data_IF_623575577097
#
_entry.id   IF_623575577097
#
_cell.length_a   1.000
_cell.length_b   1.000
_cell.length_c   1.000
_cell.angle_alpha   90.00
_cell.angle_beta   90.00
_cell.angle_gamma   90.00
#
_symmetry.space_group_name_H-M   'P 1'
#
loop_
_entity.id
_entity.type
_entity.pdbx_description
1 polymer ?
#
# COMPACT_ATOMS: atom_id res chain seq x y z
N UNK A 1 -19.36 1.50 -16.04
CA UNK A 1 -18.38 2.19 -15.07
C UNK A 1 -17.55 1.36 -13.89
N UNK A 2 -16.48 0.72 -13.68
CA UNK A 2 -15.62 0.31 -12.92
C UNK A 2 -14.77 -0.15 -11.94
N UNK A 3 -15.36 -0.04 -11.21
CA UNK A 3 -14.64 -0.45 -9.89
C UNK A 3 -13.32 -0.64 -10.02
N UNK A 4 -13.00 0.11 -9.34
CA UNK A 4 -11.11 -0.05 -9.32
C UNK A 4 -10.99 -0.35 -8.09
N UNK A 5 -10.54 -2.06 -7.55
CA UNK A 5 -10.36 -2.41 -6.12
C UNK A 5 -8.81 -2.70 -6.35
N UNK A 6 -8.38 -2.31 -4.64
CA UNK A 6 -6.96 -2.29 -4.29
C UNK A 6 -7.05 -3.63 -3.73
N UNK A 7 -6.02 -5.05 -4.45
CA UNK A 7 -5.96 -6.03 -3.41
C UNK A 7 -4.58 -6.03 -2.95
N UNK A 8 -4.21 -6.03 -2.24
CA UNK A 8 -2.85 -6.62 -1.58
C UNK A 8 -3.12 -8.24 -1.42
N UNK A 9 -1.98 -8.55 -1.98
CA UNK A 9 -1.61 -9.77 -1.57
C UNK A 9 -0.17 -10.25 -1.01
N UNK A 10 -0.11 -10.99 0.32
CA UNK A 10 1.07 -11.31 0.99
C UNK A 10 1.36 -12.52 0.33
N UNK A 11 2.71 -13.02 -0.16
CA UNK A 11 3.07 -14.47 0.01
C UNK A 11 2.29 -14.95 0.79
N UNK A 12 2.18 -16.35 0.76
CA UNK A 12 1.35 -17.25 1.37
C UNK A 12 1.80 -17.47 2.54
N UNK A 13 2.92 -17.12 3.16
CA UNK A 13 3.22 -17.08 4.81
C UNK A 13 3.39 -15.90 5.61
N UNK A 14 3.31 -14.97 5.19
CA UNK A 14 2.93 -13.99 5.52
C UNK A 14 1.32 -12.84 5.84
N UNK A 15 1.78 -12.33 6.57
CA UNK A 15 0.37 -11.34 6.89
C UNK A 15 -0.52 -10.49 6.28
N UNK A 16 -1.68 -11.26 5.86
CA UNK A 16 -3.08 -10.42 4.84
C UNK A 16 -3.44 -9.32 5.62
N UNK A 17 -2.90 -8.10 5.11
CA UNK A 17 -3.44 -6.64 5.63
C UNK A 17 -4.33 -6.26 4.27
N UNK A 18 -5.55 -6.19 4.69
CA UNK A 18 -6.84 -5.93 4.04
C UNK A 18 -6.65 -4.33 4.38
N UNK A 19 -6.44 -3.31 3.60
CA UNK A 19 -6.26 -1.70 3.70
C UNK A 19 -7.90 -1.29 3.70
N UNK A 20 -8.45 -1.22 4.90
CA UNK A 20 -10.11 -0.21 4.76
C UNK A 20 -9.50 0.73 6.31
N UNK A 21 -8.98 2.13 5.67
CA UNK A 21 -8.91 3.03 5.64
C UNK A 21 -7.96 3.48 6.08
N UNK A 22 -6.52 3.08 5.98
CA UNK A 22 -5.17 3.60 6.62
C UNK A 22 -4.37 3.51 5.31
N UNK A 23 -4.71 4.58 4.10
CA UNK A 23 -3.93 5.06 3.37
C UNK A 23 -2.19 5.58 3.80
N UNK A 24 -1.16 5.51 3.43
CA UNK A 24 0.17 6.35 3.72
C UNK A 24 0.58 5.35 4.99
N UNK A 25 0.28 4.38 5.68
CA UNK A 25 1.29 3.44 6.68
C UNK A 25 2.46 2.18 6.31
N UNK A 26 2.03 1.88 4.69
CA UNK A 26 2.58 0.63 4.43
C UNK A 26 4.08 1.37 3.77
N UNK A 27 4.06 2.36 3.14
CA UNK A 27 5.39 2.96 2.65
C UNK A 27 5.77 3.13 3.93
N UNK A 28 6.02 3.90 4.90
CA UNK A 28 6.67 3.58 5.74
C UNK A 28 7.13 2.74 6.88
N UNK A 29 6.76 1.06 6.46
CA UNK A 29 7.15 0.12 6.87
C UNK A 29 8.19 -0.48 5.76
N UNK A 30 7.55 -0.18 4.71
CA UNK A 30 8.72 -0.23 3.45
C UNK A 30 10.31 0.00 3.65
N UNK A 31 9.68 1.85 3.94
CA UNK A 31 11.11 2.23 3.85
C UNK A 31 11.90 2.00 5.13
N UNK A 32 11.13 1.21 6.26
CA UNK A 32 12.10 1.21 7.69
C UNK A 32 12.71 -0.12 6.86
N UNK A 33 11.84 -1.61 6.06
CA UNK A 33 12.85 -2.59 5.83
C UNK A 33 14.23 -2.20 4.83
N UNK A 34 13.66 -1.35 3.92
CA UNK A 34 14.63 -1.00 3.22
C UNK A 34 16.04 -0.41 3.67
N UNK A 35 15.64 0.44 4.91
CA UNK A 35 16.61 1.03 5.53
C UNK A 35 17.36 0.27 6.29
N UNK A 36 16.56 -0.74 6.67
CA UNK A 36 17.38 -1.83 7.94
C UNK A 36 18.28 -2.76 7.28
N UNK A 37 18.38 -2.99 5.52
CA UNK A 37 19.00 -3.47 4.84
C UNK A 37 20.47 -3.25 4.71
N UNK A 38 20.88 -4.37 5.16
CA UNK A 38 22.37 -4.14 5.15
C UNK A 38 22.80 -3.27 6.31
N UNK A 39 21.73 -2.66 7.26
CA UNK A 39 22.16 -1.94 8.16
C UNK A 39 22.89 -1.93 9.78
N UNK A 40 23.43 -1.29 10.13
CA UNK A 40 24.30 -1.02 11.96
C UNK A 40 22.98 -1.65 12.58
N UNK A 41 23.15 -2.51 13.42
CA UNK A 41 22.56 -2.22 15.15
C UNK A 41 22.33 -1.25 15.48
N UNK A 42 22.71 0.18 15.60
CA UNK A 42 22.63 1.23 15.85
C UNK A 42 21.47 2.32 15.03
N UNK A 43 21.80 1.82 13.84
CA UNK A 43 20.69 2.74 12.52
C UNK A 43 19.49 2.00 12.89
N UNK A 44 19.36 0.44 13.11
CA UNK A 44 17.90 -0.34 13.16
C UNK A 44 17.41 0.57 14.65
N UNK A 45 18.26 0.29 15.76
CA UNK A 45 17.53 1.54 16.89
C UNK A 45 17.17 2.39 16.62
N UNK A 46 17.71 3.22 15.87
CA UNK A 46 16.79 4.42 14.97
C UNK A 46 15.72 4.48 14.74
N UNK A 47 15.71 3.87 13.37
CA UNK A 47 14.86 3.83 12.87
C UNK A 47 13.40 2.94 13.54
N UNK A 48 14.01 1.89 14.83
CA UNK A 48 12.89 1.34 15.38
C UNK A 48 12.30 1.69 16.82
N UNK A 49 12.55 3.32 16.57
CA UNK A 49 11.94 4.31 17.34
C UNK A 49 10.61 4.88 16.72
N UNK A 50 10.66 4.94 15.85
CA UNK A 50 9.56 5.06 14.54
C UNK A 50 8.21 4.03 14.24
N UNK A 51 8.86 2.99 13.40
CA UNK A 51 8.33 1.79 13.34
C UNK A 51 8.92 0.56 14.19
N UNK A 52 8.29 -0.05 14.75
CA UNK A 52 8.58 -1.30 15.45
C UNK A 52 9.67 -2.45 14.62
N UNK A 53 10.47 -2.81 14.91
CA UNK A 53 11.30 -3.68 13.99
C UNK A 53 10.23 -4.77 13.77
N UNK A 54 9.26 -5.34 14.52
CA UNK A 54 8.78 -6.18 14.13
C UNK A 54 7.30 -5.99 12.95
N UNK A 55 7.69 -5.02 12.32
CA UNK A 55 6.52 -4.11 11.56
C UNK A 55 7.52 -4.11 9.93
N UNK A 56 8.99 -4.12 10.10
CA UNK A 56 9.61 -3.79 8.97
C UNK A 56 9.29 -4.86 7.95
N UNK A 57 8.82 -4.38 6.61
CA UNK A 57 8.55 -5.04 5.82
C UNK A 57 9.65 -4.50 4.36
N UNK A 58 10.09 -5.98 3.94
CA UNK A 58 10.88 -5.93 2.73
C UNK A 58 9.64 -5.80 1.28
N UNK A 59 10.31 -4.90 0.71
CA UNK A 59 9.52 -5.09 -0.80
C UNK A 59 9.52 -6.24 -1.64
N UNK A 60 10.26 -7.30 -1.36
CA UNK A 60 10.20 -8.84 -1.80
C UNK A 60 8.98 -9.75 -1.08
N UNK A 61 8.70 -9.11 0.06
CA UNK A 61 7.80 -9.63 1.02
C UNK A 61 6.23 -9.94 0.92
N UNK A 62 6.11 -8.86 -0.34
CA UNK A 62 4.75 -8.18 -0.44
C UNK A 62 4.50 -8.01 -1.87
N UNK A 63 3.49 -7.74 -2.53
CA UNK A 63 3.09 -7.75 -3.59
C UNK A 63 1.86 -6.75 -3.97
N UNK A 64 1.83 -5.99 -4.33
CA UNK A 64 0.46 -4.40 -4.41
C UNK A 64 0.03 -4.42 -5.97
N UNK A 65 -1.18 -4.88 -6.17
CA UNK A 65 -2.00 -4.74 -7.09
C UNK A 65 -3.16 -3.64 -7.46
N UNK A 66 -3.67 -2.95 -8.33
CA UNK A 66 -4.31 -2.51 -8.39
C UNK A 66 -5.48 -3.34 -9.41
N UNK A 67 -6.56 -3.41 -9.41
CA UNK A 67 -7.71 -4.18 -10.68
C UNK A 67 -8.65 -2.96 -11.27
N UNK A 68 -8.59 -3.01 -12.43
CA UNK A 68 -9.27 -2.46 -12.92
C UNK A 68 -9.70 -3.05 -14.33
N UNK A 69 -10.64 -2.57 -14.46
CA UNK A 69 -10.78 -3.33 -16.59
C UNK A 69 -10.90 -4.70 -16.37
N UNK A 70 -11.24 -5.87 -15.65
CA UNK A 70 -10.46 -6.82 -15.82
C UNK A 70 -8.82 -7.18 -15.90
N UNK A 71 -8.56 -6.42 -15.86
CA UNK A 71 -7.15 -6.11 -15.66
C UNK A 71 -6.38 -6.10 -14.43
N UNK A 72 -5.22 -6.57 -14.03
CA UNK A 72 -3.98 -6.77 -12.95
C UNK A 72 -3.15 -5.64 -13.11
N UNK A 73 -2.40 -4.59 -12.72
CA UNK A 73 -1.85 -3.77 -12.28
C UNK A 73 -0.51 -4.08 -11.48
N UNK A 74 0.29 -4.55 -11.54
CA UNK A 74 1.16 -3.90 -10.22
C UNK A 74 1.57 -2.34 -10.09
N UNK A 75 1.49 -2.11 -8.94
CA UNK A 75 1.82 -0.84 -8.24
C UNK A 75 2.84 -0.27 -7.43
N UNK A 76 3.72 -1.31 -7.22
CA UNK A 76 4.84 -1.51 -6.55
C UNK A 76 5.99 -0.97 -7.43
N UNK A 77 6.76 0.60 -7.64
CA UNK A 77 7.87 0.85 -7.93
C UNK A 77 8.60 0.12 -8.01
N UNK A 78 9.43 -0.62 -9.20
CA UNK A 78 10.37 -1.32 -9.76
C UNK A 78 11.81 -0.67 -9.07
N UNK A 79 11.86 0.78 -9.15
CA UNK A 79 13.22 1.20 -8.52
C UNK A 79 13.33 1.31 -6.77
N UNK A 80 12.17 1.48 -6.67
CA UNK A 80 12.18 2.06 -5.03
C UNK A 80 11.86 1.13 -4.12
N UNK A 81 10.78 0.21 -4.67
CA UNK A 81 10.08 -0.53 -3.69
C UNK A 81 9.79 -0.34 -3.08
N UNK A 82 8.74 1.21 -3.31
CA UNK A 82 7.39 1.45 -2.75
C UNK A 82 6.42 1.78 -3.44
N UNK A 83 4.95 1.54 -2.65
CA UNK A 83 3.77 1.72 -3.31
C UNK A 83 3.21 3.10 -3.99
N UNK A 84 3.19 3.39 -5.39
CA UNK A 84 2.61 4.43 -6.06
C UNK A 84 0.98 4.85 -5.17
N UNK A 85 1.46 5.89 -4.66
CA UNK A 85 0.19 6.46 -3.91
C UNK A 85 -0.60 7.58 -4.80
N UNK A 86 -0.45 7.81 -6.14
CA UNK A 86 -1.23 8.36 -7.43
C UNK A 86 -2.45 7.64 -7.80
N UNK A 87 -2.20 6.72 -7.73
CA UNK A 87 -2.71 5.34 -8.18
C UNK A 87 -3.90 5.12 -7.20
N UNK A 88 -3.45 5.05 -5.86
CA UNK A 88 -4.06 4.98 -4.62
C UNK A 88 -5.67 6.32 -4.32
N UNK A 89 -4.86 7.54 -4.68
CA UNK A 89 -5.69 8.41 -4.57
C UNK A 89 -6.64 8.89 -5.95
N UNK A 90 -5.84 8.47 -6.92
CA UNK A 90 -6.86 8.80 -7.99
C UNK A 90 -8.32 7.69 -7.97
N UNK A 91 -7.61 6.48 -7.21
CA UNK A 91 -9.28 5.33 -7.14
C UNK A 91 -10.09 6.04 -5.96
N UNK A 92 -9.53 6.78 -5.18
CA UNK A 92 -10.50 7.55 -4.22
C UNK A 92 -11.45 8.54 -4.51
N UNK A 93 -10.74 9.27 -5.55
CA UNK A 93 -11.44 10.56 -6.05
C UNK A 93 -12.75 10.01 -6.89
N UNK A 94 -12.49 8.86 -7.97
CA UNK A 94 -13.89 8.05 -8.44
C UNK A 94 -14.49 8.03 -7.73
N UNK A 95 -14.12 7.05 -6.71
CA UNK A 95 -15.15 6.47 -5.48
C UNK A 95 -16.17 7.42 -4.62
N UNK A 96 -15.00 9.02 -4.58
CA UNK A 96 -16.25 10.07 -3.81
C UNK A 96 -17.10 10.34 -4.78
N UNK A 97 -16.81 10.78 -6.22
CA UNK A 97 -17.55 11.17 -6.63
C UNK A 97 -18.77 10.85 -7.40
N UNK A 98 -19.00 8.79 -7.28
CA UNK A 98 -19.47 8.00 -7.68
C UNK A 98 -20.51 8.25 -6.35
N UNK A 99 -19.79 8.34 -5.13
CA UNK A 99 -20.98 8.31 -4.02
C UNK A 99 -21.81 9.63 -3.60
N UNK A 100 -21.48 10.59 -3.92
CA UNK A 100 -21.88 11.90 -4.71
C UNK A 100 -22.65 11.73 -5.52
N UNK A 101 -22.83 11.07 -6.48
CA UNK A 101 -24.31 10.95 -7.80
C UNK A 101 -24.87 10.29 -7.15
N UNK A 102 -24.48 9.05 -6.54
CA UNK A 102 -25.35 8.41 -5.81
C UNK A 102 -26.66 8.78 -4.59
N UNK A 103 -25.73 9.80 -4.31
CA UNK A 103 -26.60 10.86 -3.20
C UNK A 103 -27.78 11.94 -4.06
N UNK A 104 -27.50 12.04 -5.06
CA UNK A 104 -28.15 13.04 -5.93
C UNK A 104 -28.91 12.43 -6.54
N UNK A 105 -29.09 11.03 -6.55
CA UNK A 105 -30.03 10.01 -7.28
C UNK A 105 -31.33 9.90 -5.55
N UNK A 106 -30.89 10.09 -4.78
CA UNK A 106 -31.48 9.83 -3.42
C UNK A 106 -32.25 11.19 -3.56
N UNK A 107 -32.34 12.08 -3.16
CA UNK A 107 -32.81 13.11 -3.33
C UNK A 107 -33.76 13.65 -4.12
#
# INVERSE_FOLDING_TARGET
>A
MTVSVLKLMALPDTIKYICTGARCEFNNLLQAGILAINASEEKIKNISRYVPKSRFLAPNELSVYSLSDGYCQSILDAETGLIDTNIIDEVSNELAIQFDQLLDIES
#
